data_IF_773986458523
#
_entry.id   IF_773986458523
#
_cell.length_a   1.000
_cell.length_b   1.000
_cell.length_c   1.000
_cell.angle_alpha   90.00
_cell.angle_beta   90.00
_cell.angle_gamma   90.00
#
_symmetry.space_group_name_H-M   'P 1'
#
loop_
_entity.id
_entity.type
_entity.pdbx_description
1 polymer ?
#
# COMPACT_ATOMS: atom_id res chain seq x y z
N UNK A 1 -27.46 8.75 -7.56
CA UNK A 1 -28.69 8.45 -6.50
C UNK A 1 -28.02 8.71 -5.12
N UNK A 2 -28.93 9.82 -4.82
CA UNK A 2 -29.07 9.94 -3.24
C UNK A 2 -29.51 9.00 -2.19
N UNK A 3 -28.43 8.34 -2.03
CA UNK A 3 -29.16 7.03 -0.79
C UNK A 3 -29.66 7.46 0.51
N UNK A 4 -30.65 7.56 0.30
CA UNK A 4 -32.13 7.68 1.40
C UNK A 4 -32.20 6.78 2.68
N UNK A 5 -32.42 7.28 3.88
CA UNK A 5 -32.53 6.21 5.10
C UNK A 5 -32.77 4.57 4.40
N UNK A 6 -33.89 4.86 3.62
CA UNK A 6 -34.70 3.39 3.31
C UNK A 6 -33.37 2.74 2.69
N UNK A 7 -32.51 3.20 2.34
CA UNK A 7 -31.12 2.62 1.06
C UNK A 7 -30.36 2.24 2.12
N UNK A 8 -29.75 3.30 2.91
CA UNK A 8 -28.94 2.64 3.83
C UNK A 8 -29.22 1.73 4.74
N UNK A 9 -30.74 1.43 5.23
CA UNK A 9 -31.20 0.55 6.11
C UNK A 9 -30.78 -0.80 5.08
N UNK A 10 -31.40 -0.75 3.70
CA UNK A 10 -31.63 -1.85 3.10
C UNK A 10 -30.06 -2.38 2.91
N UNK A 11 -29.04 -1.19 2.47
CA UNK A 11 -27.74 -1.64 2.37
C UNK A 11 -26.82 -2.30 4.00
N UNK A 12 -27.43 -2.11 4.98
CA UNK A 12 -26.83 -2.43 6.19
C UNK A 12 -27.29 -3.76 6.73
N UNK A 13 -28.59 -4.28 6.57
CA UNK A 13 -29.31 -5.27 6.36
C UNK A 13 -28.70 -6.66 5.34
N UNK A 14 -28.32 -5.94 4.06
CA UNK A 14 -27.84 -6.60 3.17
C UNK A 14 -26.23 -7.29 3.73
N UNK A 15 -25.38 -6.28 4.40
CA UNK A 15 -24.11 -6.53 4.71
C UNK A 15 -23.92 -7.29 5.72
N UNK A 16 -24.77 -7.29 6.77
CA UNK A 16 -24.99 -8.22 7.79
C UNK A 16 -25.28 -10.07 7.35
N UNK A 17 -26.57 -9.72 6.16
CA UNK A 17 -26.26 -11.14 5.67
C UNK A 17 -25.56 -11.69 5.15
N UNK A 18 -24.07 -11.29 4.34
CA UNK A 18 -23.58 -11.40 3.57
C UNK A 18 -22.37 -11.83 4.55
N UNK A 19 -22.30 -11.13 5.73
CA UNK A 19 -21.12 -11.68 7.10
C UNK A 19 -21.83 -12.84 7.22
N UNK A 20 -22.93 -12.63 7.84
CA UNK A 20 -23.64 -14.38 8.06
C UNK A 20 -23.40 -15.64 7.20
N UNK A 21 -23.25 -15.24 5.71
CA UNK A 21 -23.21 -16.31 4.90
C UNK A 21 -21.63 -16.94 4.94
N UNK A 22 -20.77 -15.36 5.25
CA UNK A 22 -19.49 -15.49 4.88
C UNK A 22 -18.80 -16.49 6.03
N UNK A 23 -19.59 -16.74 7.17
CA UNK A 23 -19.14 -17.03 8.67
C UNK A 23 -19.60 -19.11 8.70
N UNK A 24 -20.59 -19.03 8.09
CA UNK A 24 -21.59 -19.95 7.61
C UNK A 24 -20.72 -21.03 6.85
N UNK A 25 -19.88 -20.48 6.03
CA UNK A 25 -18.84 -21.39 4.63
C UNK A 25 -17.56 -19.94 4.67
N UNK A 26 -16.61 -20.56 5.80
CA UNK A 26 -15.65 -19.54 5.97
C UNK A 26 -14.53 -19.98 4.86
N UNK A 27 -14.09 -21.24 4.52
CA UNK A 27 -13.38 -21.83 3.52
C UNK A 27 -13.65 -21.33 2.19
N UNK A 28 -15.03 -21.44 1.61
CA UNK A 28 -15.05 -20.58 0.86
C UNK A 28 -15.40 -19.38 0.18
N UNK A 29 -15.29 -18.76 1.29
CA UNK A 29 -15.51 -17.33 1.83
C UNK A 29 -14.21 -16.36 1.63
N UNK A 30 -13.41 -17.64 1.88
CA UNK A 30 -11.83 -16.97 1.81
C UNK A 30 -11.31 -16.48 0.71
N UNK A 31 -12.23 -17.52 -0.51
CA UNK A 31 -11.83 -17.75 -1.72
C UNK A 31 -12.29 -16.29 -2.96
N UNK A 32 -13.18 -15.87 -1.69
CA UNK A 32 -13.93 -14.52 -2.63
C UNK A 32 -13.59 -13.42 -2.84
N UNK A 33 -13.62 -12.81 -3.36
CA UNK A 33 -13.34 -11.05 -3.31
C UNK A 33 -14.31 -11.06 -1.95
N UNK A 34 -13.65 -10.03 -0.90
CA UNK A 34 -13.94 -9.23 0.27
C UNK A 34 -14.76 -8.04 -0.56
N UNK A 35 -16.35 -8.14 0.21
CA UNK A 35 -17.04 -6.56 0.41
C UNK A 35 -16.16 -5.88 0.52
N UNK A 36 -16.09 -4.80 -0.19
CA UNK A 36 -15.62 -3.63 0.07
C UNK A 36 -15.44 -2.81 1.66
N UNK A 37 -16.59 -2.90 2.19
CA UNK A 37 -17.03 -2.31 3.41
C UNK A 37 -16.93 -3.47 4.47
N UNK A 38 -16.51 -4.59 4.09
CA UNK A 38 -15.82 -5.63 5.20
C UNK A 38 -14.31 -5.62 4.99
N UNK A 39 -13.40 -4.94 3.95
CA UNK A 39 -12.48 -4.99 3.79
C UNK A 39 -11.59 -3.60 4.05
N UNK A 40 -12.50 -2.67 4.16
CA UNK A 40 -12.08 -1.12 4.67
C UNK A 40 -12.47 -1.24 6.46
N UNK A 41 -13.47 -1.84 6.83
CA UNK A 41 -13.45 -2.08 7.98
C UNK A 41 -12.15 -2.77 8.91
N UNK A 42 -11.51 -4.12 8.14
CA UNK A 42 -10.74 -4.66 8.48
C UNK A 42 -9.47 -3.79 8.65
N UNK A 43 -9.17 -3.56 7.50
CA UNK A 43 -7.85 -2.64 7.18
C UNK A 43 -7.91 -1.72 8.35
N UNK A 44 -8.62 -0.58 8.67
CA UNK A 44 -8.73 0.64 9.48
C UNK A 44 -8.70 0.33 10.90
N UNK A 45 -9.16 -1.05 11.13
CA UNK A 45 -8.92 -2.09 12.62
C UNK A 45 -7.45 -2.16 12.21
N UNK A 46 -6.81 -3.12 11.89
CA UNK A 46 -5.68 -3.76 11.91
C UNK A 46 -4.78 -2.38 11.31
N UNK A 47 -4.93 -0.81 11.23
CA UNK A 47 -4.08 0.22 10.86
C UNK A 47 -4.31 1.20 12.19
N UNK A 48 -5.69 1.30 13.11
CA UNK A 48 -5.17 1.88 14.26
C UNK A 48 -4.89 0.88 15.48
N UNK A 49 -4.45 -0.76 14.96
CA UNK A 49 -4.18 -0.93 15.98
C UNK A 49 -2.46 -1.18 15.97
N UNK A 50 -1.94 -0.73 14.64
CA UNK A 50 -0.59 -0.63 14.27
C UNK A 50 -0.11 0.77 14.62
N UNK A 51 -1.11 1.69 14.31
CA UNK A 51 -0.94 3.23 14.48
C UNK A 51 -0.58 2.95 16.15
N UNK A 52 -0.97 2.62 16.99
CA UNK A 52 -1.46 2.53 18.69
C UNK A 52 0.06 1.95 18.97
N UNK A 53 0.99 0.84 18.60
CA UNK A 53 1.25 0.01 18.98
C UNK A 53 3.11 0.31 18.33
N UNK A 54 3.07 1.09 17.23
CA UNK A 54 4.40 0.90 16.37
C UNK A 54 4.68 2.30 16.28
N UNK A 55 4.08 2.78 14.98
CA UNK A 55 4.05 4.24 14.30
C UNK A 55 3.33 3.97 13.05
N UNK A 56 3.14 4.74 12.24
CA UNK A 56 2.87 5.25 10.66
C UNK A 56 2.79 3.91 9.98
N UNK A 57 2.26 3.20 9.25
CA UNK A 57 1.90 2.14 8.33
C UNK A 57 2.79 3.21 7.09
N UNK A 58 3.78 2.41 6.88
CA UNK A 58 4.92 3.38 5.73
C UNK A 58 5.56 2.39 4.98
N UNK A 59 5.65 2.05 3.86
CA UNK A 59 6.72 1.20 3.21
C UNK A 59 7.75 1.73 2.22
N UNK A 60 7.45 3.02 2.26
CA UNK A 60 8.80 3.70 1.43
C UNK A 60 10.16 4.03 2.74
N UNK A 61 10.04 4.72 3.95
CA UNK A 61 10.84 4.46 4.82
C UNK A 61 11.31 2.77 5.71
N UNK A 62 10.75 2.21 5.16
CA UNK A 62 11.82 0.84 4.99
C UNK A 62 12.28 0.10 4.04
N UNK A 63 11.47 0.16 2.80
CA UNK A 63 12.05 0.11 1.51
C UNK A 63 13.31 0.80 1.38
N UNK A 64 13.08 1.82 1.98
CA UNK A 64 15.41 2.89 1.71
C UNK A 64 15.94 2.09 2.67
N UNK A 65 15.04 1.71 4.30
CA UNK A 65 16.37 0.79 5.29
C UNK A 65 16.83 -0.75 4.75
N UNK A 66 15.42 -1.18 4.08
CA UNK A 66 16.38 -2.19 2.88
C UNK A 66 17.68 -2.18 2.24
N UNK A 67 17.51 -0.98 1.69
CA UNK A 67 18.95 -0.81 0.34
C UNK A 67 19.74 -0.51 1.20
N UNK A 68 19.57 0.54 1.88
CA UNK A 68 20.45 1.10 3.09
C UNK A 68 21.59 -0.13 4.12
N UNK A 69 20.48 -1.06 4.16
CA UNK A 69 21.26 -2.41 5.12
C UNK A 69 21.78 -3.67 3.50
N UNK A 70 21.32 -3.32 2.54
CA UNK A 70 21.87 -4.19 1.69
C UNK A 70 23.37 -3.26 1.25
N UNK A 71 23.48 -1.99 1.25
CA UNK A 71 24.20 -1.55 0.75
C UNK A 71 25.55 -1.93 1.55
N UNK A 72 25.23 -1.67 3.09
CA UNK A 72 26.12 -2.09 3.75
C UNK A 72 26.63 -2.75 3.84
N UNK A 73 25.77 -4.15 3.75
CA UNK A 73 26.81 -5.91 3.02
C UNK A 73 27.65 -6.01 2.07
N UNK A 74 27.26 -4.99 0.95
CA UNK A 74 28.19 -5.25 -0.12
C UNK A 74 29.59 -3.62 0.01
N UNK A 75 29.55 -3.82 1.02
CA UNK A 75 30.89 -2.94 1.18
C UNK A 75 30.72 -1.19 1.08
N UNK A 76 29.70 -0.88 0.76
CA UNK A 76 29.30 0.60 0.57
C UNK A 76 28.71 0.55 2.24
N UNK A 77 29.64 1.83 2.96
CA UNK A 77 28.95 2.27 4.21
C UNK A 77 28.45 3.00 3.75
N UNK A 78 27.27 2.51 4.01
CA UNK A 78 25.66 3.29 4.58
C UNK A 78 25.49 4.24 5.44
N UNK A 79 26.28 3.93 6.57
CA UNK A 79 26.41 4.95 8.00
C UNK A 79 27.06 6.41 7.35
N UNK A 80 27.81 6.51 6.44
CA UNK A 80 28.68 7.36 6.13
C UNK A 80 27.39 8.66 5.37
N UNK A 81 26.49 7.75 4.51
CA UNK A 81 25.53 8.95 3.91
C UNK A 81 24.67 9.56 4.87
N UNK A 82 24.23 10.89 5.14
CA UNK A 82 23.57 11.84 6.25
C UNK A 82 22.46 11.01 5.90
N UNK A 83 21.60 10.78 4.79
CA UNK A 83 20.24 10.34 4.60
C UNK A 83 19.96 9.12 5.33
N UNK A 84 21.14 8.07 5.33
CA UNK A 84 21.00 7.33 5.84
C UNK A 84 21.24 6.55 7.11
N UNK A 85 22.28 7.07 7.64
CA UNK A 85 22.81 7.11 9.07
C UNK A 85 22.28 8.27 10.11
N UNK A 86 22.08 9.31 9.46
CA UNK A 86 20.90 10.50 10.91
C UNK A 86 19.62 10.59 10.19
N UNK A 87 19.01 10.64 9.37
CA UNK A 87 17.39 10.60 8.74
C UNK A 87 16.83 9.28 8.91
N UNK A 88 17.81 8.03 8.48
CA UNK A 88 16.65 6.98 8.26
C UNK A 88 16.83 5.99 9.76
N UNK A 89 18.27 5.71 10.12
CA UNK A 89 19.04 4.82 11.43
C UNK A 89 18.98 5.64 12.81
N UNK A 90 18.65 6.82 12.47
CA UNK A 90 18.86 7.73 13.63
C UNK A 90 20.06 7.48 14.61
N UNK A 91 21.28 7.66 14.09
CA UNK A 91 23.12 7.23 14.26
C UNK A 91 22.79 5.85 15.43
N UNK A 92 21.37 5.01 15.12
CA UNK A 92 21.98 3.65 16.20
C UNK A 92 21.98 2.50 15.42
N UNK A 93 22.58 2.71 14.26
CA UNK A 93 23.41 1.78 13.46
C UNK A 93 22.40 1.16 12.63
N UNK A 94 23.15 0.53 11.49
CA UNK A 94 22.27 0.10 10.27
C UNK A 94 22.29 -1.36 10.74
N UNK A 95 20.91 -1.60 11.13
CA UNK A 95 20.01 -2.62 12.24
C UNK A 95 18.86 -3.27 11.27
N UNK A 96 18.38 -4.13 11.10
CA UNK A 96 17.10 -4.81 11.26
C UNK A 96 16.19 -4.20 11.96
N UNK A 97 15.17 -3.19 11.68
CA UNK A 97 14.02 -2.52 11.97
C UNK A 97 12.97 -3.21 11.89
N UNK A 98 11.93 -2.96 13.11
CA UNK A 98 10.56 -3.69 13.16
C UNK A 98 9.85 -3.61 11.80
N UNK A 99 10.10 -2.21 11.03
CA UNK A 99 9.09 -2.00 9.71
C UNK A 99 9.63 -2.57 8.92
N UNK A 100 11.28 -3.27 8.98
CA UNK A 100 11.89 -3.83 7.68
C UNK A 100 11.26 -5.28 7.76
N UNK A 101 11.20 -5.86 8.82
CA UNK A 101 10.52 -7.36 9.06
C UNK A 101 9.53 -6.97 8.74
N UNK A 102 8.40 -5.98 9.05
CA UNK A 102 7.28 -5.74 8.84
C UNK A 102 7.00 -6.31 6.70
N UNK A 103 7.40 -5.45 6.07
CA UNK A 103 7.56 -5.39 4.77
C UNK A 103 7.86 -6.79 4.49
N UNK A 104 9.06 -7.88 4.89
CA UNK A 104 8.81 -8.76 4.51
C UNK A 104 8.10 -9.82 4.77
N UNK A 105 7.16 -9.70 5.76
CA UNK A 105 5.95 -9.98 6.09
C UNK A 105 4.80 -10.16 5.24
N UNK A 106 4.35 -8.72 4.74
CA UNK A 106 3.87 -8.53 3.96
C UNK A 106 3.89 -9.58 2.58
N UNK A 107 4.98 -9.31 2.36
CA UNK A 107 5.57 -10.47 0.83
C UNK A 107 5.06 -11.60 1.03
N UNK A 108 5.65 -12.29 2.83
CA UNK A 108 5.21 -13.65 2.94
C UNK A 108 3.72 -13.39 2.76
N UNK A 109 2.93 -13.04 3.61
CA UNK A 109 1.43 -12.97 4.14
C UNK A 109 0.95 -13.02 2.43
N UNK A 110 1.35 -12.04 1.31
CA UNK A 110 0.60 -11.86 0.20
C UNK A 110 0.78 -13.17 -0.57
N UNK A 111 2.14 -13.44 -0.52
CA UNK A 111 2.25 -15.00 -1.28
C UNK A 111 1.48 -16.56 -0.87
N UNK A 112 1.54 -16.18 0.89
CA UNK A 112 0.94 -17.24 1.41
C UNK A 112 -1.21 -16.83 0.92
N UNK A 113 -1.33 -15.69 0.98
CA UNK A 113 -2.82 -15.61 0.87
C UNK A 113 -2.95 -15.85 -1.26
N UNK A 114 -1.75 -15.89 -1.92
CA UNK A 114 -1.63 -16.16 -3.10
C UNK A 114 -2.65 -17.75 -3.49
N UNK A 115 -1.70 -18.29 -2.40
CA UNK A 115 -1.54 -19.67 -2.80
C UNK A 115 -3.03 -20.14 -2.22
N UNK A 116 -3.08 -20.04 -0.63
CA UNK A 116 -4.38 -20.60 -0.27
C UNK A 116 -5.53 -20.06 -1.07
N UNK A 117 -5.85 -18.77 -1.81
CA UNK A 117 -7.23 -18.63 -2.62
C UNK A 117 -6.72 -19.26 -4.48
N UNK A 118 -5.60 -20.15 -4.06
CA UNK A 118 -5.47 -20.90 -6.01
C UNK A 118 -5.07 -19.93 -6.95
N UNK A 119 -4.92 -18.64 -6.48
CA UNK A 119 -4.95 -17.78 -7.53
C UNK A 119 -3.95 -17.30 -7.93
N UNK A 120 -2.42 -18.01 -7.43
CA UNK A 120 -1.01 -18.21 -7.87
C UNK A 120 -0.82 -18.37 -9.32
N UNK A 121 -0.30 -17.23 -10.07
CA UNK A 121 0.25 -17.75 -11.57
C UNK A 121 1.51 -16.71 -11.37
N UNK A 122 2.79 -17.02 -12.38
CA UNK A 122 3.59 -16.45 -12.50
C UNK A 122 3.30 -15.82 -13.71
N UNK A 123 3.45 -14.45 -14.47
CA UNK A 123 3.05 -13.66 -14.96
C UNK A 123 4.10 -12.92 -15.61
N UNK A 124 4.75 -13.71 -16.48
CA UNK A 124 5.82 -12.74 -17.31
C UNK A 124 5.36 -11.37 -17.82
N UNK A 125 5.82 -10.06 -17.57
CA UNK A 125 5.80 -8.76 -18.43
C UNK A 125 5.84 -9.09 -19.55
N UNK A 126 4.93 -8.57 -20.62
CA UNK A 126 5.30 -8.39 -21.90
C UNK A 126 6.35 -7.07 -22.50
N UNK A 127 7.26 -7.43 -23.29
CA UNK A 127 8.33 -6.45 -23.39
C UNK A 127 8.26 -5.13 -23.42
N UNK A 128 6.98 -4.67 -24.16
CA UNK A 128 6.55 -3.39 -24.79
C UNK A 128 5.99 -3.02 -23.29
N UNK A 129 5.87 -3.47 -22.37
CA UNK A 129 5.08 -2.64 -20.81
C UNK A 129 6.29 -2.68 -20.10
N UNK A 130 7.45 -2.96 -20.76
CA UNK A 130 8.96 -3.14 -19.44
C UNK A 130 9.15 -1.63 -19.04
N UNK A 131 9.17 -1.03 -20.02
CA UNK A 131 9.86 0.56 -20.03
C UNK A 131 9.01 1.30 -19.32
N UNK A 132 7.57 1.15 -19.30
CA UNK A 132 6.98 1.94 -18.41
C UNK A 132 6.59 1.35 -17.22
N UNK A 133 6.65 0.15 -16.84
CA UNK A 133 7.50 -0.20 -15.54
C UNK A 133 8.21 0.73 -14.95
N UNK A 134 9.77 0.38 -15.48
CA UNK A 134 10.82 1.65 -15.16
C UNK A 134 10.97 2.59 -14.81
N UNK A 135 10.30 2.93 -15.90
CA UNK A 135 10.04 4.98 -15.91
C UNK A 135 9.13 4.99 -14.72
N UNK A 136 7.90 4.28 -14.45
CA UNK A 136 6.75 4.31 -13.57
C UNK A 136 7.50 4.69 -12.18
N UNK A 137 8.45 3.44 -12.02
CA UNK A 137 8.56 2.71 -10.66
C UNK A 137 10.13 3.78 -9.91
N UNK A 138 11.06 4.82 -11.31
CA UNK A 138 12.33 5.74 -11.18
C UNK A 138 11.08 7.27 -10.72
N UNK A 139 10.03 7.36 -11.66
CA UNK A 139 8.94 8.67 -11.20
C UNK A 139 8.42 8.65 -9.52
N UNK A 140 8.08 6.95 -9.58
CA UNK A 140 7.44 6.83 -8.08
C UNK A 140 8.49 6.71 -6.93
N UNK A 141 9.74 6.42 -7.32
CA UNK A 141 11.08 6.63 -6.06
C UNK A 141 11.30 8.01 -6.04
N UNK A 142 11.07 8.72 -7.21
CA UNK A 142 11.37 10.49 -7.37
C UNK A 142 10.53 10.84 -6.55
N UNK A 143 9.18 10.60 -6.88
CA UNK A 143 7.87 11.55 -5.88
C UNK A 143 8.07 11.34 -4.56
N UNK A 144 8.59 10.04 -4.02
CA UNK A 144 8.31 9.48 -2.58
C UNK A 144 9.29 10.45 -1.91
N UNK A 145 10.62 10.82 -2.45
CA UNK A 145 11.30 11.60 -1.95
C UNK A 145 11.05 13.22 -1.72
N UNK A 146 10.51 13.61 -2.78
CA UNK A 146 9.84 14.72 -3.01
C UNK A 146 8.76 15.27 -1.46
N UNK A 147 7.85 14.32 -1.78
CA UNK A 147 6.83 14.53 -0.76
C UNK A 147 7.05 12.87 -0.10
N UNK A 148 7.38 13.18 1.35
CA UNK A 148 7.89 11.86 1.73
C UNK A 148 6.65 11.28 2.33
N UNK A 149 6.61 9.49 1.97
CA UNK A 149 5.72 8.57 2.10
C UNK A 149 5.38 8.02 0.95
N UNK A 150 4.81 7.35 1.12
CA UNK A 150 3.91 6.30 0.59
C UNK A 150 2.00 6.88 -0.06
N UNK A 151 1.22 6.24 -1.12
CA UNK A 151 -0.16 6.33 -1.18
C UNK A 151 -0.59 5.37 0.60
N UNK A 152 0.06 4.35 1.24
CA UNK A 152 -0.54 3.82 2.40
C UNK A 152 -0.34 4.80 3.37
N UNK A 153 0.99 5.70 3.81
CA UNK A 153 1.03 6.52 4.53
C UNK A 153 0.77 7.75 4.24
N UNK A 154 0.51 8.32 3.52
CA UNK A 154 0.02 9.51 2.77
C UNK A 154 -1.66 9.66 3.29
N UNK A 155 -2.57 8.62 2.77
CA UNK A 155 -3.69 8.67 2.54
C UNK A 155 -4.57 7.96 4.02
N UNK A 156 -3.75 6.82 4.24
CA UNK A 156 -4.38 6.21 5.55
C UNK A 156 -4.23 7.02 6.60
N UNK A 157 -2.89 6.84 6.87
CA UNK A 157 -2.53 7.19 8.32
C UNK A 157 -2.37 8.75 8.31
N UNK A 158 -1.70 9.61 7.58
CA UNK A 158 -1.78 10.78 7.14
C UNK A 158 -3.38 11.76 7.19
N UNK A 159 -4.04 10.95 6.25
CA UNK A 159 -5.33 11.92 6.70
C UNK A 159 -6.06 11.63 7.89
N UNK A 160 -6.00 10.22 8.55
CA UNK A 160 -6.35 10.21 10.04
C UNK A 160 -5.51 10.93 10.99
N UNK A 161 -4.46 11.64 10.91
CA UNK A 161 -4.18 12.67 11.65
C UNK A 161 -3.91 13.89 11.21
N UNK A 162 -4.99 14.32 10.23
CA UNK A 162 -5.21 15.64 9.91
C UNK A 162 -4.44 16.52 9.32
N UNK A 163 -3.26 15.86 8.59
CA UNK A 163 -2.31 16.53 8.29
C UNK A 163 -2.38 17.38 7.04
N UNK A 164 -1.91 18.33 6.61
CA UNK A 164 -2.45 19.43 5.63
C UNK A 164 -1.45 18.86 4.44
N UNK A 165 -0.43 18.63 4.74
CA UNK A 165 0.88 17.61 3.96
C UNK A 165 -0.16 16.68 3.04
N UNK A 166 -0.76 15.89 4.14
CA UNK A 166 -1.19 14.74 3.47
C UNK A 166 -2.18 14.47 2.76
N UNK A 167 -3.44 16.07 3.04
CA UNK A 167 -4.09 16.15 1.99
C UNK A 167 -3.61 16.50 0.61
N UNK A 168 -3.03 17.19 0.79
CA UNK A 168 -1.90 17.72 -0.32
C UNK A 168 -1.43 17.01 -1.56
N UNK A 169 -0.50 16.43 -1.11
CA UNK A 169 -0.05 15.00 -1.30
C UNK A 169 -1.08 13.91 -1.61
N UNK A 170 -2.20 13.61 -1.25
CA UNK A 170 -3.25 13.05 -1.61
C UNK A 170 -4.00 13.46 -3.38
N UNK A 171 -4.04 14.51 -3.48
CA UNK A 171 -4.86 15.55 -4.75
C UNK A 171 -3.61 14.91 -5.29
N UNK A 172 -2.24 15.55 -5.28
CA UNK A 172 -1.38 15.26 -6.01
C UNK A 172 -1.03 14.07 -6.60
N UNK A 173 -1.45 13.00 -5.51
CA UNK A 173 -1.16 11.51 -6.24
C UNK A 173 -2.67 10.95 -7.11
N UNK A 174 -3.85 11.35 -6.52
CA UNK A 174 -4.95 11.14 -7.33
C UNK A 174 -4.66 12.18 -8.86
N UNK A 175 -4.25 13.22 -9.38
CA UNK A 175 -3.92 13.93 -9.93
C UNK A 175 -2.84 12.96 -11.14
N UNK A 176 -2.19 12.42 -10.59
CA UNK A 176 -0.97 12.08 -11.42
C UNK A 176 -1.68 10.74 -12.29
N UNK A 177 -2.28 9.99 -11.03
CA UNK A 177 -3.03 8.61 -11.53
C UNK A 177 -4.01 8.90 -12.98
N UNK A 178 -4.48 10.49 -12.33
CA UNK A 178 -5.63 10.38 -13.35
C UNK A 178 -4.70 10.75 -14.93
N UNK A 179 -3.90 11.65 -14.65
CA UNK A 179 -3.05 12.25 -15.93
C UNK A 179 -2.29 11.21 -16.55
N UNK A 180 -1.78 10.08 -15.66
CA UNK A 180 -1.20 8.93 -16.00
C UNK A 180 -2.07 7.84 -16.68
N UNK A 181 -3.21 7.79 -16.21
CA UNK A 181 -4.19 6.65 -16.82
C UNK A 181 -4.87 7.26 -18.43
N UNK A 182 -5.25 8.75 -17.98
CA UNK A 182 -5.53 9.26 -19.32
C UNK A 182 -4.05 9.03 -20.93
N UNK A 183 -3.36 9.26 -20.07
CA UNK A 183 -2.15 9.58 -21.51
C UNK A 183 -1.71 7.70 -21.31
N UNK A 184 -1.73 6.89 -21.05
CA UNK A 184 -1.47 5.40 -21.33
C UNK A 184 -2.71 5.14 -22.29
N UNK A 185 -4.02 5.23 -21.55
CA UNK A 185 -5.48 4.53 -22.23
C UNK A 185 -5.76 4.94 -23.16
N UNK A 186 -5.31 6.85 -23.79
CA UNK A 186 -5.67 7.55 -25.14
C UNK A 186 -5.66 6.49 -26.26
N UNK A 187 -4.87 5.89 -26.72
CA UNK A 187 -5.21 5.32 -28.04
C UNK A 187 -5.80 3.70 -27.37
N UNK A 188 -6.25 3.65 -26.51
CA UNK A 188 -7.36 2.36 -25.87
C UNK A 188 -8.86 2.33 -26.45
N UNK A 189 -9.38 3.53 -26.45
CA UNK A 189 -10.68 4.40 -26.59
C UNK A 189 -11.45 4.08 -24.98
N UNK A 190 -10.38 3.29 -23.54
CA UNK A 190 -11.31 3.11 -22.89
C UNK A 190 -10.82 4.43 -21.45
N UNK A 191 -10.52 5.25 -22.25
CA UNK A 191 -10.60 6.77 -21.44
C UNK A 191 -11.60 6.77 -20.90
N UNK A 192 -11.81 6.68 -19.36
CA UNK A 192 -13.04 7.09 -18.58
C UNK A 192 -13.74 8.62 -18.77
#
# INVERSE_FOLDING_TARGET
PVVGLRGFARGTAAYFRSLARAWRHPIASSKQPWDPRTAALGITAAAVLWFSQVSIVGVTGPEARWTGYLLSKVGVDAGSFEYWGSVLFQGQGVGVTVDMVMIGFVIVGAFLAALWSGDFSVRIPKRRRLPNAIVGGLMMGAGSRLAPGCNIGNIYSGIAELSVHSFIAAIGIVAGVYVMTHWIYREVGCAI
#
